data_IF_475183261961
#
_entry.id   IF_475183261961
#
_cell.length_a   1.000
_cell.length_b   1.000
_cell.length_c   1.000
_cell.angle_alpha   90.00
_cell.angle_beta   90.00
_cell.angle_gamma   90.00
#
_symmetry.space_group_name_H-M   'P 1'
#
loop_
_entity.id
_entity.type
_entity.pdbx_description
1 polymer ?
#
# COMPACT_ATOMS: atom_id res chain seq x y z
N UNK A 1 5.34 -1.82 -34.33
CA UNK A 1 4.99 -2.05 -33.10
C UNK A 1 4.88 -0.49 -32.85
N UNK A 2 3.44 -0.30 -32.44
CA UNK A 2 2.71 1.02 -32.15
C UNK A 2 3.20 1.58 -31.03
N UNK A 3 3.72 3.12 -31.01
CA UNK A 3 4.28 3.68 -29.51
C UNK A 3 3.13 3.69 -28.86
N UNK A 4 2.55 3.16 -28.52
CA UNK A 4 1.83 3.23 -27.42
C UNK A 4 2.23 3.35 -25.62
N UNK A 5 1.97 4.26 -24.74
CA UNK A 5 2.15 4.00 -23.61
C UNK A 5 1.71 2.53 -22.80
N UNK A 6 3.01 1.99 -22.39
CA UNK A 6 2.63 0.52 -21.08
C UNK A 6 1.59 0.59 -20.65
N UNK A 7 1.41 1.94 -20.01
CA UNK A 7 0.15 1.98 -18.80
C UNK A 7 -1.06 1.93 -20.24
N UNK A 8 -1.41 2.54 -21.06
CA UNK A 8 -2.39 2.84 -22.18
C UNK A 8 -3.02 1.40 -22.57
N UNK A 9 -1.81 -0.17 -22.64
CA UNK A 9 -1.75 -1.16 -23.50
C UNK A 9 -2.25 -2.07 -21.77
N UNK A 10 -1.56 -1.56 -20.84
CA UNK A 10 -2.37 -2.59 -19.74
C UNK A 10 -4.08 -1.71 -18.94
N UNK A 11 -4.29 -0.75 -19.15
CA UNK A 11 -6.04 -0.62 -19.52
C UNK A 11 -6.74 -0.67 -20.14
N UNK A 12 -6.44 -0.87 -21.45
CA UNK A 12 -6.92 -1.25 -22.71
C UNK A 12 -7.23 -2.94 -22.35
N UNK A 13 -6.29 -3.76 -21.67
CA UNK A 13 -6.27 -5.53 -21.55
C UNK A 13 -6.83 -5.58 -20.80
N UNK A 14 -7.06 -4.94 -19.46
CA UNK A 14 -7.55 -4.95 -18.66
C UNK A 14 -9.52 -4.34 -18.70
N UNK A 15 -9.71 -3.80 -19.53
CA UNK A 15 -10.77 -3.41 -20.40
C UNK A 15 -11.32 -4.58 -21.15
N UNK A 16 -10.96 -5.29 -21.88
CA UNK A 16 -11.36 -5.76 -22.62
C UNK A 16 -11.41 -7.43 -22.03
N UNK A 17 -10.81 -7.54 -20.80
CA UNK A 17 -10.64 -8.38 -19.80
C UNK A 17 -11.98 -8.04 -18.83
N UNK A 18 -12.26 -7.10 -18.63
CA UNK A 18 -13.34 -6.98 -18.11
C UNK A 18 -14.65 -7.21 -18.22
N UNK A 19 -14.58 -6.70 -19.69
CA UNK A 19 -16.09 -6.96 -21.41
C UNK A 19 -15.90 -8.46 -21.14
N UNK A 20 -15.47 -9.17 -21.32
CA UNK A 20 -14.83 -11.11 -21.50
C UNK A 20 -15.70 -11.69 -20.33
N UNK A 21 -14.96 -11.20 -19.46
CA UNK A 21 -14.99 -11.74 -17.92
C UNK A 21 -16.56 -11.70 -17.39
N UNK A 22 -16.49 -13.47 -17.25
CA UNK A 22 -17.92 -14.04 -16.56
C UNK A 22 -17.80 -14.56 -15.45
N UNK A 23 -19.23 -14.93 -14.55
CA UNK A 23 -18.83 -15.91 -13.42
C UNK A 23 -18.04 -17.11 -13.53
N UNK A 24 -17.63 -17.52 -14.23
CA UNK A 24 -17.58 -18.96 -14.94
C UNK A 24 -15.79 -18.33 -14.90
N UNK A 25 -14.92 -17.69 -15.26
CA UNK A 25 -13.63 -16.87 -15.48
C UNK A 25 -12.46 -17.12 -14.10
N UNK A 26 -11.52 -16.80 -14.05
CA UNK A 26 -10.63 -17.24 -13.70
C UNK A 26 -10.03 -15.92 -13.80
N UNK A 27 -9.37 -15.35 -13.34
CA UNK A 27 -8.82 -14.15 -13.83
C UNK A 27 -7.58 -13.34 -12.35
N UNK A 28 -6.66 -13.09 -13.09
CA UNK A 28 -5.27 -12.90 -12.44
C UNK A 28 -4.68 -11.19 -13.28
N UNK A 29 -4.77 -10.53 -11.72
CA UNK A 29 -4.10 -9.39 -12.32
C UNK A 29 -2.72 -9.03 -11.08
N UNK A 30 -2.02 -8.40 -12.17
CA UNK A 30 -0.66 -7.97 -11.37
C UNK A 30 -0.29 -6.77 -11.68
N UNK A 31 -0.01 -5.97 -10.38
CA UNK A 31 0.42 -4.63 -9.80
C UNK A 31 -0.58 -3.50 -10.96
N UNK A 32 -1.82 -3.73 -11.40
CA UNK A 32 -2.41 -3.25 -11.88
C UNK A 32 -2.66 -1.45 -11.33
N UNK A 33 -2.04 -0.37 -12.10
CA UNK A 33 -2.38 0.88 -11.90
C UNK A 33 -0.65 1.04 -11.57
N UNK A 34 0.47 0.40 -11.88
CA UNK A 34 1.45 1.11 -11.88
C UNK A 34 2.73 1.85 -12.69
N UNK A 35 1.41 2.60 -13.79
CA UNK A 35 2.21 3.73 -14.80
C UNK A 35 1.71 4.74 -15.01
N UNK A 36 0.96 4.82 -13.47
CA UNK A 36 0.42 6.36 -13.18
C UNK A 36 1.01 6.66 -11.83
N UNK A 37 0.16 7.99 -11.63
CA UNK A 37 0.27 8.54 -10.08
C UNK A 37 -0.08 7.63 -9.11
N UNK A 38 0.38 7.60 -8.15
CA UNK A 38 -0.28 6.36 -7.06
C UNK A 38 -1.67 6.33 -6.62
N UNK A 39 -1.90 7.34 -6.28
CA UNK A 39 -3.42 7.43 -6.13
C UNK A 39 -4.30 7.63 -7.01
N UNK A 40 -4.44 7.77 -8.56
CA UNK A 40 -4.87 7.43 -9.85
C UNK A 40 -4.59 5.81 -10.09
N UNK A 41 -3.45 5.31 -9.75
CA UNK A 41 -3.57 4.23 -10.00
C UNK A 41 -4.17 2.81 -8.90
N UNK A 42 -4.32 3.41 -7.20
CA UNK A 42 -4.84 3.00 -6.46
C UNK A 42 -6.07 2.65 -6.86
N UNK A 43 -7.18 4.07 -7.00
CA UNK A 43 -8.88 4.25 -7.70
C UNK A 43 -8.79 3.27 -8.52
N UNK A 44 -8.20 3.11 -9.32
CA UNK A 44 -8.56 2.00 -11.00
C UNK A 44 -8.21 0.98 -10.29
N UNK A 45 -7.16 0.71 -9.80
CA UNK A 45 -6.70 -0.60 -8.99
C UNK A 45 -8.36 -1.28 -8.19
N UNK A 46 -8.88 -0.47 -6.83
CA UNK A 46 -9.95 -0.38 -6.41
C UNK A 46 -10.91 -0.70 -6.94
N UNK A 47 -11.35 0.29 -8.30
CA UNK A 47 -12.51 0.06 -9.09
C UNK A 47 -12.88 -0.88 -9.38
N UNK A 48 -11.58 -1.67 -10.21
CA UNK A 48 -11.19 -3.12 -10.82
C UNK A 48 -11.41 -3.83 -10.10
N UNK A 49 -11.23 -3.96 -8.79
CA UNK A 49 -10.73 -5.38 -8.09
C UNK A 49 -12.61 -5.26 -7.82
N UNK A 50 -13.44 -4.59 -7.17
CA UNK A 50 -14.99 -4.00 -6.95
C UNK A 50 -16.18 -4.53 -8.14
N UNK A 51 -15.40 -4.16 -9.23
CA UNK A 51 -16.16 -4.58 -10.37
C UNK A 51 -16.17 -5.89 -10.59
N UNK A 52 -14.73 -6.62 -10.56
CA UNK A 52 -14.70 -8.07 -10.51
C UNK A 52 -15.35 -8.70 -9.61
N UNK A 53 -15.35 -8.00 -8.01
CA UNK A 53 -15.88 -9.32 -7.00
C UNK A 53 -17.37 -8.60 -7.11
N UNK A 54 -18.28 -8.20 -7.35
CA UNK A 54 -19.69 -7.59 -7.05
C UNK A 54 -20.26 -7.24 -8.17
N UNK A 55 -19.77 -7.28 -9.26
CA UNK A 55 -20.73 -6.42 -10.70
C UNK A 55 -20.63 -7.73 -11.78
N UNK A 56 -19.26 -8.44 -11.57
CA UNK A 56 -18.98 -9.88 -12.16
C UNK A 56 -19.23 -10.82 -11.42
N UNK A 57 -18.50 -10.68 -10.47
CA UNK A 57 -18.35 -12.28 -9.61
C UNK A 57 -17.57 -13.18 -9.72
N UNK A 58 -16.63 -12.89 -10.50
CA UNK A 58 -15.58 -14.26 -11.40
C UNK A 58 -15.08 -14.49 -10.01
N UNK A 59 -14.15 -15.86 -9.82
CA UNK A 59 -12.71 -16.07 -9.41
C UNK A 59 -11.87 -15.34 -9.29
N UNK A 60 -10.91 -14.63 -9.24
CA UNK A 60 -9.68 -14.22 -9.60
C UNK A 60 -8.45 -13.89 -7.83
N UNK A 61 -6.82 -13.61 -8.84
CA UNK A 61 -5.96 -13.38 -8.02
C UNK A 61 -5.96 -11.57 -8.29
N UNK A 62 -5.63 -10.94 -7.07
CA UNK A 62 -5.05 -9.50 -7.30
C UNK A 62 -4.18 -9.14 -6.87
N UNK A 63 -2.82 -9.37 -7.09
CA UNK A 63 -1.27 -8.73 -6.66
C UNK A 63 -1.17 -7.79 -6.44
N UNK A 64 -0.62 -6.97 -5.44
CA UNK A 64 -0.82 -5.63 -5.57
C UNK A 64 0.15 -5.03 -4.47
N UNK A 65 0.90 -3.88 -4.51
CA UNK A 65 1.91 -3.55 -3.90
C UNK A 65 0.99 -2.04 -2.91
N UNK A 66 -0.59 -1.22 -3.62
CA UNK A 66 -1.00 -0.77 -3.18
C UNK A 66 -1.75 -1.02 -1.32
N UNK A 67 -1.32 -1.17 -0.02
CA UNK A 67 -1.79 -1.34 1.22
C UNK A 67 -2.81 -0.60 1.50
N UNK A 68 -3.48 0.10 0.87
CA UNK A 68 -4.62 0.41 1.07
C UNK A 68 -5.74 -0.06 0.66
N UNK A 69 -5.57 -1.11 -0.64
CA UNK A 69 -6.68 -1.50 -1.25
C UNK A 69 -6.62 -2.71 -0.14
N UNK A 70 -5.84 -3.30 0.21
CA UNK A 70 -5.91 -4.36 1.37
C UNK A 70 -6.94 -4.09 2.66
N UNK A 71 -6.77 -2.37 3.34
CA UNK A 71 -7.44 -1.94 4.32
C UNK A 71 -9.07 -1.49 3.34
N UNK A 72 -9.48 -1.34 2.91
CA UNK A 72 -10.66 -0.96 1.94
C UNK A 72 -10.97 -2.31 2.00
N UNK A 73 -10.63 -3.70 1.43
CA UNK A 73 -11.29 -4.83 0.72
C UNK A 73 -11.55 -5.38 1.95
N UNK A 74 -10.99 -4.73 3.30
CA UNK A 74 -10.48 -5.93 4.37
C UNK A 74 -12.22 -6.12 4.83
N UNK A 75 -12.84 -5.93 4.96
CA UNK A 75 -14.54 -6.03 5.32
C UNK A 75 -15.49 -6.40 4.41
N UNK A 76 -14.74 -6.81 2.98
CA UNK A 76 -15.44 -7.47 1.58
C UNK A 76 -15.53 -8.99 1.99
N UNK A 77 -16.59 -9.58 1.88
CA UNK A 77 -16.90 -10.84 2.24
C UNK A 77 -16.55 -11.90 1.16
N UNK A 78 -16.43 -11.34 0.11
CA UNK A 78 -15.97 -11.95 -1.30
C UNK A 78 -14.69 -11.67 -1.93
N UNK A 79 -13.85 -10.96 -0.87
CA UNK A 79 -12.37 -10.59 -0.97
C UNK A 79 -11.71 -11.20 0.64
N UNK A 80 -10.53 -12.51 0.12
CA UNK A 80 -9.54 -13.03 1.08
C UNK A 80 -8.16 -12.43 0.83
N UNK A 81 -7.72 -11.26 1.57
CA UNK A 81 -6.78 -10.87 2.07
C UNK A 81 -5.19 -11.84 2.73
N UNK A 82 -4.82 -11.62 1.33
CA UNK A 82 -3.32 -12.66 2.01
C UNK A 82 -2.14 -11.75 1.89
N UNK A 83 -0.76 -12.33 2.15
CA UNK A 83 0.39 -11.77 2.12
C UNK A 83 1.58 -12.86 1.76
N UNK A 84 2.45 -13.03 1.20
CA UNK A 84 3.42 -14.00 0.96
C UNK A 84 4.73 -13.77 2.33
N UNK A 85 4.37 -14.43 2.93
CA UNK A 85 5.31 -14.46 4.67
C UNK A 85 6.55 -14.14 4.93
N UNK A 86 6.82 -13.96 5.40
CA UNK A 86 8.57 -13.29 5.93
C UNK A 86 8.99 -13.31 7.09
N UNK A 87 10.26 -13.82 7.41
CA UNK A 87 10.67 -13.63 8.79
C UNK A 87 11.69 -12.89 8.91
N UNK A 88 11.70 -11.42 10.24
CA UNK A 88 12.13 -10.91 10.16
C UNK A 88 13.33 -11.30 11.29
N UNK A 89 14.87 -11.44 11.09
CA UNK A 89 15.96 -11.26 12.41
C UNK A 89 15.94 -12.81 11.95
N UNK A 90 18.04 -12.87 11.93
CA UNK A 90 18.24 -14.29 12.23
C UNK A 90 18.34 -14.71 13.62
N UNK A 91 17.03 -15.97 13.32
CA UNK A 91 17.10 -16.37 15.02
C UNK A 91 15.97 -17.13 15.14
N UNK A 92 16.20 -18.58 15.19
CA UNK A 92 15.37 -19.56 15.34
C UNK A 92 14.10 -20.30 14.40
N UNK A 93 14.60 -20.58 13.49
CA UNK A 93 14.37 -22.08 13.31
C UNK A 93 14.69 -22.99 12.10
N UNK A 94 15.95 -24.38 12.14
CA UNK A 94 16.44 -25.06 10.99
C UNK A 94 17.72 -24.48 10.42
N UNK A 95 18.45 -25.41 10.72
CA UNK A 95 20.01 -25.53 9.99
C UNK A 95 20.04 -25.96 8.82
N UNK A 96 20.25 -23.92 7.74
CA UNK A 96 20.97 -24.01 6.76
C UNK A 96 22.19 -23.39 7.07
N UNK A 97 23.57 -23.54 6.66
CA UNK A 97 24.75 -22.66 6.58
C UNK A 97 24.67 -21.42 6.01
N UNK A 98 24.24 -20.45 6.94
CA UNK A 98 24.49 -18.92 6.98
C UNK A 98 25.79 -18.86 6.31
N UNK A 99 26.45 -18.90 5.38
CA UNK A 99 27.99 -18.00 4.47
C UNK A 99 27.83 -16.74 5.58
N UNK A 100 28.52 -16.21 6.38
CA UNK A 100 28.91 -15.66 7.05
C UNK A 100 28.28 -13.72 6.66
N UNK A 101 27.48 -12.85 7.69
CA UNK A 101 27.63 -11.89 7.10
C UNK A 101 28.84 -10.81 7.57
N UNK A 102 29.60 -10.48 6.54
CA UNK A 102 30.59 -9.52 6.47
C UNK A 102 29.93 -7.91 7.30
N UNK A 103 30.12 -8.29 8.58
CA UNK A 103 29.95 -7.16 9.73
C UNK A 103 31.26 -5.91 9.05
N UNK A 104 29.98 -4.93 8.99
CA UNK A 104 30.48 -3.27 8.54
C UNK A 104 29.40 -2.87 9.06
N UNK A 105 29.69 -1.93 10.17
CA UNK A 105 28.50 -1.24 11.41
C UNK A 105 28.18 0.16 10.82
N UNK A 106 27.38 0.12 9.53
CA UNK A 106 26.97 1.07 9.00
C UNK A 106 25.27 0.67 8.48
N UNK A 107 24.68 -0.41 8.76
CA UNK A 107 23.79 -0.97 8.09
C UNK A 107 22.81 -1.75 9.32
N UNK A 108 22.76 -1.01 10.45
CA UNK A 108 21.67 -1.43 11.71
C UNK A 108 20.43 -0.90 12.09
N UNK A 109 20.07 -0.08 10.56
CA UNK A 109 18.74 0.40 10.50
C UNK A 109 18.16 -0.77 9.48
N UNK A 110 18.13 -1.52 8.45
CA UNK A 110 17.70 -2.33 7.97
C UNK A 110 17.39 -4.02 8.07
N UNK A 111 16.24 -4.53 9.14
CA UNK A 111 16.29 -5.75 9.25
C UNK A 111 16.42 -6.99 8.58
N UNK A 112 16.65 -7.79 9.02
CA UNK A 112 17.29 -9.03 8.12
C UNK A 112 15.97 -9.56 7.51
N UNK A 113 15.86 -10.02 6.38
CA UNK A 113 14.00 -10.47 6.31
C UNK A 113 14.48 -11.82 4.89
N UNK A 114 13.79 -13.13 5.62
CA UNK A 114 13.80 -13.91 4.86
C UNK A 114 12.36 -14.47 4.27
N UNK A 115 12.10 -14.31 2.67
CA UNK A 115 11.03 -14.55 2.03
C UNK A 115 10.78 -16.01 2.18
N UNK A 116 9.65 -16.48 2.74
CA UNK A 116 9.22 -17.88 2.76
C UNK A 116 8.55 -18.24 2.06
N UNK A 117 8.30 -17.52 0.69
CA UNK A 117 7.18 -17.79 -0.37
C UNK A 117 6.00 -18.67 -0.02
N UNK A 118 5.86 -18.44 1.25
CA UNK A 118 4.26 -18.93 1.84
C UNK A 118 3.02 -17.96 2.13
N UNK A 119 2.28 -18.06 1.01
CA UNK A 119 0.83 -17.47 1.58
C UNK A 119 0.05 -17.72 2.39
N UNK A 120 0.13 -16.49 3.05
CA UNK A 120 -0.37 -16.79 4.72
C UNK A 120 -1.30 -15.53 4.91
N UNK A 121 -3.06 -15.51 5.55
CA UNK A 121 -3.82 -14.67 5.61
C UNK A 121 -3.45 -13.62 6.22
N UNK A 122 -4.10 -12.33 5.99
CA UNK A 122 -3.77 -11.07 6.05
C UNK A 122 -3.62 -10.30 5.42
N UNK A 123 -3.17 -9.32 5.59
CA UNK A 123 -2.48 -7.81 4.83
C UNK A 123 -0.64 -8.44 5.41
N UNK A 124 -0.04 -7.49 4.52
CA UNK A 124 1.54 -7.55 4.70
C UNK A 124 1.55 -6.91 5.61
N UNK A 125 2.22 -6.90 6.55
CA UNK A 125 2.43 -6.03 8.28
C UNK A 125 3.14 -4.79 7.66
N UNK A 126 4.42 -4.69 6.65
CA UNK A 126 5.21 -3.93 6.68
C UNK A 126 5.73 -3.82 4.88
N UNK A 127 5.78 -2.74 4.11
CA UNK A 127 7.00 -3.05 2.81
C UNK A 127 7.92 -3.05 3.04
N UNK A 128 8.73 -4.07 2.45
CA UNK A 128 9.86 -4.75 2.62
C UNK A 128 11.03 -4.31 1.47
N UNK A 129 10.76 -3.37 0.57
CA UNK A 129 11.52 -2.80 -0.49
C UNK A 129 12.60 -2.52 -0.36
N UNK A 130 13.47 -1.83 1.15
CA UNK A 130 14.98 -1.37 1.26
C UNK A 130 15.44 -2.92 1.33
N UNK A 131 14.72 -3.98 1.84
CA UNK A 131 15.72 -5.67 2.43
C UNK A 131 15.20 -6.33 0.53
N UNK A 132 14.50 -5.46 -0.42
CA UNK A 132 14.80 -6.36 -1.74
C UNK A 132 15.87 -5.21 -2.35
N UNK A 133 16.10 -4.14 -1.84
CA UNK A 133 16.87 -3.40 -2.73
C UNK A 133 18.38 -4.07 -2.30
N UNK A 134 18.56 -4.41 -0.69
CA UNK A 134 19.86 -4.39 -0.53
C UNK A 134 19.92 -6.35 -0.87
N UNK A 135 19.19 -7.40 -0.75
CA UNK A 135 19.27 -8.23 -1.59
C UNK A 135 19.72 -8.00 -2.93
N UNK A 136 19.21 -7.06 -3.87
CA UNK A 136 19.69 -6.88 -5.25
C UNK A 136 20.99 -6.36 -5.39
N UNK A 137 21.90 -6.10 -4.13
CA UNK A 137 23.20 -5.55 -4.33
C UNK A 137 23.91 -3.86 -4.22
N UNK A 138 22.51 -3.44 -4.31
CA UNK A 138 22.52 -1.77 -3.99
C UNK A 138 23.34 -1.35 -3.31
N UNK A 139 24.59 -0.57 -3.03
CA UNK A 139 25.41 -0.26 -1.94
C UNK A 139 24.67 0.46 -0.73
N UNK A 140 25.37 -0.19 0.12
CA UNK A 140 24.59 0.31 1.64
C UNK A 140 24.10 1.57 1.94
N UNK A 141 24.73 2.67 1.40
CA UNK A 141 24.91 3.73 1.46
C UNK A 141 23.46 4.56 0.45
N UNK A 142 23.11 3.73 -0.56
CA UNK A 142 21.79 4.11 -1.10
C UNK A 142 20.56 3.52 -0.16
N UNK A 143 21.05 2.61 -0.13
CA UNK A 143 20.10 1.19 0.91
C UNK A 143 19.27 2.37 2.31
N UNK A 144 20.28 2.69 3.03
CA UNK A 144 19.92 3.39 4.17
C UNK A 144 19.49 5.06 4.14
N UNK A 145 20.11 5.60 2.76
CA UNK A 145 18.93 6.52 2.61
C UNK A 145 17.89 6.39 2.01
N UNK A 146 17.54 5.72 1.23
CA UNK A 146 16.43 5.02 1.03
C UNK A 146 15.09 5.11 1.99
N UNK A 147 16.00 4.13 2.92
CA UNK A 147 15.11 3.69 4.80
C UNK A 147 15.37 5.03 5.43
N UNK A 148 15.70 6.27 5.13
CA UNK A 148 15.84 7.31 5.79
C UNK A 148 14.18 8.05 5.12
N UNK A 149 14.78 8.14 3.79
CA UNK A 149 13.54 8.84 3.25
C UNK A 149 12.45 8.15 3.35
N UNK A 150 11.98 6.93 3.01
CA UNK A 150 10.80 6.01 3.02
C UNK A 150 9.98 6.59 4.80
N UNK A 151 11.06 6.56 5.76
CA UNK A 151 10.64 6.60 7.28
C UNK A 151 10.25 8.51 7.33
N UNK A 152 10.93 9.14 6.72
CA UNK A 152 10.53 10.65 6.76
C UNK A 152 8.78 11.12 5.96
N UNK A 153 8.84 10.26 4.60
CA UNK A 153 7.78 10.32 3.73
C UNK A 153 6.57 9.72 4.64
N UNK A 154 6.72 8.31 5.15
CA UNK A 154 5.57 7.95 6.45
C UNK A 154 4.95 8.92 7.77
N UNK A 155 5.91 9.37 8.21
CA UNK A 155 5.91 10.54 9.20
C UNK A 155 5.31 11.48 8.67
N UNK A 156 5.53 12.30 7.78
CA UNK A 156 4.57 13.79 6.92
C UNK A 156 3.70 13.22 6.90
N UNK A 157 3.22 12.15 6.13
CA UNK A 157 1.92 11.54 5.56
C UNK A 157 1.03 11.38 6.78
N UNK A 158 1.54 10.44 7.92
CA UNK A 158 0.88 10.48 9.32
C UNK A 158 0.43 11.58 9.95
N UNK A 159 1.21 12.51 9.96
CA UNK A 159 1.39 14.15 10.66
C UNK A 159 0.50 14.54 10.11
N UNK A 160 0.29 14.74 8.57
CA UNK A 160 -1.15 15.61 8.00
C UNK A 160 -2.64 14.78 8.36
N UNK A 161 -2.13 13.17 8.18
CA UNK A 161 -3.66 12.51 8.63
C UNK A 161 -4.26 13.04 10.09
N UNK A 162 -3.40 12.88 10.67
CA UNK A 162 -3.79 13.08 12.06
C UNK A 162 -3.72 14.64 12.72
N UNK A 163 -3.16 15.69 11.68
CA UNK A 163 -3.78 17.24 11.84
C UNK A 163 -5.27 17.31 11.40
N UNK A 164 -5.42 16.46 10.03
CA UNK A 164 -6.98 16.77 9.43
C UNK A 164 -7.76 16.14 10.13
N UNK A 165 -7.35 14.41 10.94
CA UNK A 165 -8.78 14.40 11.71
C UNK A 165 -8.41 14.70 13.41
N UNK A 166 -7.87 15.33 13.60
CA UNK A 166 -7.74 16.29 15.27
C UNK A 166 -8.92 17.85 14.52
N UNK A 167 -8.73 18.31 13.24
CA UNK A 167 -9.82 19.51 13.03
C UNK A 167 -10.86 19.17 12.96
N UNK A 168 -11.02 17.85 12.38
CA UNK A 168 -12.47 17.58 11.85
C UNK A 168 -12.94 16.90 13.64
N UNK A 169 -12.04 16.47 14.47
CA UNK A 169 -12.65 15.77 15.71
C UNK A 169 -13.17 17.38 16.56
N UNK A 170 -12.33 18.64 16.32
CA UNK A 170 -12.53 19.32 17.15
C UNK A 170 -14.14 20.32 16.85
N UNK A 171 -13.84 20.12 15.56
CA UNK A 171 -15.08 20.61 14.94
C UNK A 171 -16.26 19.68 15.31
N UNK A 172 -16.27 19.10 14.92
CA UNK A 172 -17.53 17.94 15.72
C UNK A 172 -18.23 18.05 17.18
N UNK A 173 -16.81 18.16 18.23
CA UNK A 173 -17.41 18.54 19.33
C UNK A 173 -18.04 19.67 19.14
N UNK A 174 -17.56 20.97 19.00
CA UNK A 174 -18.03 22.25 19.19
C UNK A 174 -19.53 22.48 18.51
N UNK A 175 -19.67 21.45 17.22
CA UNK A 175 -20.81 21.53 16.68
C UNK A 175 -22.49 20.44 17.81
N UNK A 176 -21.67 19.77 18.80
CA UNK A 176 -22.29 18.78 19.96
C UNK A 176 -22.40 20.22 21.19
N UNK A 177 -22.10 21.28 21.02
CA UNK A 177 -21.99 21.90 22.71
C UNK A 177 -22.62 23.52 22.24
N UNK A 178 -23.85 23.64 21.31
CA UNK A 178 -23.95 24.87 20.93
C UNK A 178 -22.62 26.07 21.10
N UNK A 179 -22.41 26.24 20.11
CA UNK A 179 -21.39 26.91 20.07
C UNK A 179 -21.44 28.36 19.54
N UNK A 180 -20.34 29.18 20.30
CA UNK A 180 -20.25 30.80 19.81
C UNK A 180 -20.09 30.94 17.84
N UNK A 181 -20.31 31.59 16.88
CA UNK A 181 -20.73 31.82 16.04
C UNK A 181 -19.12 32.23 15.72
N UNK A 182 -18.11 32.67 16.68
CA UNK A 182 -16.61 32.97 16.22
C UNK A 182 -16.09 32.04 16.29
N UNK A 183 -16.50 31.01 17.32
CA UNK A 183 -15.74 29.92 17.52
C UNK A 183 -15.79 28.64 16.16
N UNK A 184 -17.46 28.93 15.62
CA UNK A 184 -17.43 27.88 14.81
C UNK A 184 -16.26 28.54 13.51
N UNK A 185 -16.95 29.81 13.07
CA UNK A 185 -15.64 30.23 11.93
C UNK A 185 -14.06 29.76 12.05
N UNK A 186 -13.29 29.66 13.52
CA UNK A 186 -12.47 29.25 13.72
C UNK A 186 -12.08 28.17 13.40
N UNK A 187 -12.35 26.92 13.74
CA UNK A 187 -12.68 25.49 13.95
C UNK A 187 -12.83 25.41 12.10
N UNK A 188 -13.73 25.92 11.82
CA UNK A 188 -14.26 25.56 10.13
C UNK A 188 -13.04 26.13 9.19
N UNK A 189 -11.99 27.54 9.59
CA UNK A 189 -10.82 27.85 8.91
C UNK A 189 -9.48 26.68 9.01
N UNK A 190 -9.56 26.38 10.42
CA UNK A 190 -8.46 25.57 11.30
C UNK A 190 -8.58 24.26 10.16
N UNK A 191 -9.82 23.56 9.68
CA UNK A 191 -10.30 22.12 8.91
C UNK A 191 -10.17 22.73 7.39
N UNK A 192 -10.61 23.98 7.22
CA UNK A 192 -9.84 24.12 5.53
C UNK A 192 -8.36 24.18 5.57
N UNK A 193 -8.03 25.14 6.38
CA UNK A 193 -6.17 24.68 6.21
C UNK A 193 -5.31 23.64 6.23
N UNK A 194 -6.11 22.74 7.23
CA UNK A 194 -5.69 21.39 7.34
C UNK A 194 -5.74 20.09 6.11
N UNK A 195 -7.02 20.76 5.51
CA UNK A 195 -7.18 20.09 4.52
C UNK A 195 -6.21 20.52 2.88
N UNK A 196 -6.04 21.57 2.90
CA UNK A 196 -5.23 22.03 1.92
C UNK A 196 -3.99 22.02 1.74
N UNK A 197 -3.32 21.54 2.80
CA UNK A 197 -1.83 20.92 3.10
C UNK A 197 -1.15 19.41 2.87
#
# INVERSE_FOLDING_TARGET
MTGQSTFFVELAETAAMLEKASRSSLVALDELGRGTATLDGAAIASAVLSHMTHTIGCRGLFATHYHHLSAEHARDPGVAIMHMACTVGGGDDDAVEATAPAKDDAMATVEDVTFLYKLTPGACPKSYGTNVARLAGLPAAVVARAATVAAQTQGDATRLSTEQQRALQDLAQLLRGQPEAGDLVAAQKRVVEAMAA
#
